data_IF_852816294115
#
_entry.id   IF_852816294115
#
_cell.length_a   1.000
_cell.length_b   1.000
_cell.length_c   1.000
_cell.angle_alpha   90.00
_cell.angle_beta   90.00
_cell.angle_gamma   90.00
#
_symmetry.space_group_name_H-M   'P 1'
#
loop_
_entity.id
_entity.type
_entity.pdbx_description
1 polymer ?
#
# COMPACT_ATOMS: atom_id res chain seq x y z
N UNK A 1 -0.29 20.81 10.61
CA UNK A 1 -0.97 20.05 10.49
C UNK A 1 -0.71 19.84 8.54
N UNK A 2 -0.85 18.73 8.02
CA UNK A 2 -0.53 17.97 6.67
C UNK A 2 -1.37 16.97 6.18
N UNK A 3 -2.28 17.46 6.18
CA UNK A 3 -3.56 16.03 5.27
C UNK A 3 -3.74 16.67 4.06
N UNK A 4 -3.38 14.97 3.24
CA UNK A 4 -3.45 15.31 1.62
C UNK A 4 -4.95 14.24 1.55
N UNK A 5 -5.98 15.16 1.23
CA UNK A 5 -7.17 14.14 0.83
C UNK A 5 -7.09 13.82 -0.41
N UNK A 6 -7.61 12.28 -0.43
CA UNK A 6 -7.92 11.39 -1.30
C UNK A 6 -8.88 11.58 -1.76
N UNK A 7 -9.26 11.73 -2.86
CA UNK A 7 -10.51 11.89 -4.05
C UNK A 7 -11.69 11.75 -3.17
N UNK A 8 -12.84 12.73 -3.48
CA UNK A 8 -14.19 12.84 -2.82
C UNK A 8 -14.55 11.17 -3.25
N UNK A 9 -14.48 10.44 -4.21
CA UNK A 9 -15.49 9.12 -3.89
C UNK A 9 -14.35 7.95 -3.82
N UNK A 10 -14.20 7.62 -2.61
CA UNK A 10 -13.42 6.33 -1.93
C UNK A 10 -13.79 5.22 -2.52
N UNK A 11 -12.84 4.26 -2.77
CA UNK A 11 -13.16 2.89 -3.21
C UNK A 11 -13.05 2.43 -1.60
N UNK A 12 -14.19 1.53 -1.43
CA UNK A 12 -13.77 0.50 -0.51
C UNK A 12 -13.76 -0.74 -0.77
N UNK A 13 -13.15 -1.60 0.14
CA UNK A 13 -13.17 -3.20 -0.40
C UNK A 13 -14.42 -3.64 -1.06
N UNK A 14 -14.86 -4.46 -1.88
CA UNK A 14 -16.20 -5.18 -2.39
C UNK A 14 -16.01 -6.96 -1.40
N UNK A 15 -14.82 -6.89 -0.98
CA UNK A 15 -14.67 -8.50 -0.79
C UNK A 15 -13.58 -8.39 0.66
N UNK A 16 -13.50 -9.56 1.37
CA UNK A 16 -12.95 -9.60 2.30
C UNK A 16 -11.61 -9.57 2.42
N UNK A 17 -11.09 -10.05 1.30
CA UNK A 17 -9.40 -10.09 1.48
C UNK A 17 -8.80 -8.66 0.11
N UNK A 18 -9.60 -8.07 -0.20
CA UNK A 18 -9.42 -6.89 -1.05
C UNK A 18 -8.94 -5.37 -0.84
N UNK A 19 -8.62 -5.41 0.44
CA UNK A 19 -7.79 -4.32 1.50
C UNK A 19 -6.84 -4.11 -0.28
N UNK A 20 -5.57 -5.02 -0.44
CA UNK A 20 -4.57 -4.31 -1.16
C UNK A 20 -5.01 -3.64 -2.53
N UNK A 21 -5.76 -3.97 -2.77
CA UNK A 21 -6.69 -3.56 -4.47
C UNK A 21 -7.21 -2.28 -4.62
N UNK A 22 -8.08 -1.67 -3.23
CA UNK A 22 -8.36 -1.09 -3.08
C UNK A 22 -7.56 0.24 -2.08
N UNK A 23 -6.87 0.22 -1.56
CA UNK A 23 -5.88 0.98 -1.17
C UNK A 23 -4.95 1.23 -2.55
N UNK A 24 -4.90 0.62 -3.64
CA UNK A 24 -3.94 0.62 -4.89
C UNK A 24 -4.84 1.86 -5.61
N UNK A 25 -6.18 1.46 -5.45
CA UNK A 25 -7.07 2.17 -6.32
C UNK A 25 -7.24 3.50 -6.08
N UNK A 26 -7.54 3.51 -4.87
CA UNK A 26 -7.89 5.43 -4.34
C UNK A 26 -5.87 5.97 -4.15
N UNK A 27 -5.10 4.95 -4.13
CA UNK A 27 -3.32 6.09 -4.27
C UNK A 27 -3.68 6.43 -6.03
N UNK A 28 -3.70 5.73 -6.57
CA UNK A 28 -3.58 5.71 -7.80
C UNK A 28 -4.38 6.53 -8.62
N UNK A 29 -6.02 6.90 -8.20
CA UNK A 29 -7.06 7.88 -8.68
C UNK A 29 -6.70 9.32 -7.64
N UNK A 30 -6.08 9.50 -6.94
CA UNK A 30 -5.74 10.50 -5.88
C UNK A 30 -4.77 10.98 -6.07
N UNK A 31 -3.12 10.60 -6.80
CA UNK A 31 -2.12 10.58 -6.65
C UNK A 31 -1.70 11.40 -8.30
N UNK A 32 -2.93 10.17 -8.97
CA UNK A 32 -2.39 10.35 -10.34
C UNK A 32 -3.73 10.70 -11.68
N UNK A 33 -4.52 10.72 -10.61
CA UNK A 33 -6.52 11.50 -11.36
C UNK A 33 -6.53 10.64 -12.31
N UNK A 34 -5.83 9.03 -12.34
CA UNK A 34 -6.17 7.78 -13.50
C UNK A 34 -7.39 6.94 -13.24
N UNK A 35 -8.99 7.67 -13.50
CA UNK A 35 -9.46 6.42 -13.21
C UNK A 35 -9.50 5.35 -14.30
N UNK A 36 -8.45 5.13 -15.13
CA UNK A 36 -8.24 3.98 -15.83
C UNK A 36 -7.79 2.58 -15.01
N UNK A 37 -7.48 2.52 -14.29
CA UNK A 37 -7.22 1.51 -13.45
C UNK A 37 -8.72 1.12 -12.83
N UNK A 38 -9.61 0.11 -13.16
CA UNK A 38 -10.21 -0.64 -12.41
C UNK A 38 -9.71 -1.99 -10.95
N UNK A 39 -10.47 -2.11 -10.15
CA UNK A 39 -10.11 -3.56 -9.26
C UNK A 39 -9.37 -4.59 -10.17
N UNK A 40 -11.01 -4.85 -11.16
CA UNK A 40 -10.04 -5.80 -11.85
C UNK A 40 -9.03 -6.22 -12.57
N UNK A 41 -8.50 -5.10 -13.18
CA UNK A 41 -7.37 -5.01 -13.61
C UNK A 41 -6.63 -5.01 -12.60
N UNK A 42 -6.17 -4.57 -11.48
CA UNK A 42 -5.40 -4.92 -10.43
C UNK A 42 -5.20 -5.50 -9.37
N UNK A 43 -6.39 -6.62 -9.79
CA UNK A 43 -6.66 -8.15 -9.00
C UNK A 43 -6.21 -8.94 -10.10
N UNK A 44 -6.02 -8.47 -11.13
CA UNK A 44 -5.57 -9.79 -12.63
C UNK A 44 -3.67 -9.48 -12.06
N UNK A 45 -3.73 -8.41 -12.13
CA UNK A 45 -2.36 -7.83 -12.15
C UNK A 45 -1.40 -8.76 -10.44
N UNK A 46 -1.95 -8.81 -9.62
CA UNK A 46 -1.59 -8.80 -8.03
C UNK A 46 -2.37 -10.38 -8.43
N UNK A 47 -2.51 -10.95 -9.43
CA UNK A 47 -2.49 -12.39 -9.55
C UNK A 47 -3.84 -12.77 -8.48
N UNK A 48 -4.46 -11.83 -7.83
CA UNK A 48 -5.70 -12.16 -6.36
C UNK A 48 -6.52 -13.55 -7.16
N UNK A 49 -6.61 -14.23 -6.34
CA UNK A 49 -7.80 -15.57 -6.04
C UNK A 49 -8.04 -14.86 -5.05
N UNK A 50 -9.43 -15.35 -5.20
CA UNK A 50 -10.84 -14.95 -4.26
C UNK A 50 -10.27 -15.38 -3.15
N UNK A 51 -10.74 -15.00 -1.78
CA UNK A 51 -10.27 -15.67 -0.24
C UNK A 51 -8.53 -15.88 -0.21
N UNK A 52 -7.58 -15.26 -1.10
CA UNK A 52 -5.93 -16.27 -1.07
C UNK A 52 -5.73 -14.85 -0.39
N UNK A 53 -5.98 -13.46 -0.49
CA UNK A 53 -5.49 -12.66 -0.29
C UNK A 53 -4.46 -12.07 -1.24
N UNK A 54 -3.55 -11.19 -1.13
CA UNK A 54 -2.34 -10.87 -2.32
C UNK A 54 -1.01 -10.59 -1.51
N UNK A 55 -0.22 -11.77 -1.73
CA UNK A 55 1.22 -11.85 -1.56
C UNK A 55 1.62 -10.54 -2.07
N UNK A 56 2.85 -10.03 -0.99
CA UNK A 56 3.63 -8.64 -0.95
C UNK A 56 4.50 -8.63 -2.39
N UNK A 57 5.63 -9.94 -2.97
CA UNK A 57 5.73 -9.91 -4.16
C UNK A 57 5.20 -9.51 -5.04
N UNK A 58 3.30 -10.08 -4.97
CA UNK A 58 2.78 -10.07 -6.09
C UNK A 58 2.67 -8.05 -6.92
N UNK A 59 2.99 -7.46 -5.90
CA UNK A 59 2.43 -5.98 -5.66
C UNK A 59 3.59 -5.90 -6.70
N UNK A 60 4.55 -6.21 -7.03
CA UNK A 60 6.08 -6.00 -8.62
C UNK A 60 5.14 -6.08 -9.67
N UNK A 61 4.41 -7.16 -9.76
CA UNK A 61 3.35 -7.24 -11.05
C UNK A 61 2.85 -6.13 -11.48
N UNK A 62 2.24 -5.09 -10.73
CA UNK A 62 1.73 -3.85 -11.22
C UNK A 62 2.49 -3.13 -12.05
N UNK A 63 3.94 -3.18 -11.75
CA UNK A 63 4.84 -2.13 -12.98
C UNK A 63 4.19 -2.61 -14.64
N UNK A 64 4.03 -3.67 -15.27
CA UNK A 64 3.62 -3.93 -16.10
C UNK A 64 2.28 -3.05 -16.49
N UNK A 65 1.40 -3.05 -15.87
CA UNK A 65 0.01 -2.54 -15.86
C UNK A 65 0.78 -0.64 -15.94
N UNK A 66 1.90 -0.41 -14.70
CA UNK A 66 1.40 1.07 -14.85
C UNK A 66 2.56 1.72 -15.41
N UNK A 67 3.67 0.75 -16.06
CA UNK A 67 4.77 1.30 -16.93
C UNK A 67 4.09 2.30 -18.08
N UNK A 68 2.78 2.00 -18.58
CA UNK A 68 2.23 2.33 -19.86
C UNK A 68 2.32 4.10 -19.45
N UNK A 69 1.84 4.53 -18.36
CA UNK A 69 1.56 5.49 -17.59
C UNK A 69 2.84 6.67 -16.89
N UNK A 70 4.24 5.61 -17.20
CA UNK A 70 5.84 5.85 -16.45
C UNK A 70 5.93 6.11 -14.88
N UNK A 71 4.73 5.04 -14.21
CA UNK A 71 4.22 4.95 -12.92
C UNK A 71 5.34 3.79 -12.45
N UNK A 72 5.52 3.70 -11.41
CA UNK A 72 6.43 2.92 -10.67
C UNK A 72 6.09 2.85 -9.24
N UNK A 73 6.42 1.39 -9.06
CA UNK A 73 6.08 0.85 -7.54
C UNK A 73 7.18 0.66 -6.74
N UNK A 74 7.13 1.62 -5.63
CA UNK A 74 8.18 1.41 -4.55
C UNK A 74 7.83 0.31 -3.78
N UNK A 75 9.13 -0.44 -3.42
CA UNK A 75 8.98 -0.18 -1.72
C UNK A 75 10.03 0.11 -0.77
N UNK A 76 10.00 0.03 0.11
CA UNK A 76 11.43 0.55 1.09
C UNK A 76 11.34 -0.99 2.12
N UNK A 77 12.24 -1.16 2.56
CA UNK A 77 12.85 -2.77 3.20
C UNK A 77 12.75 -1.87 4.77
N UNK A 78 12.55 -3.04 5.70
CA UNK A 78 12.38 -2.89 7.05
C UNK A 78 12.62 -2.14 7.88
N UNK A 79 14.60 -1.97 8.27
CA UNK A 79 15.01 -2.01 8.60
C UNK A 79 15.42 -0.31 9.05
N UNK A 80 15.02 0.47 7.73
CA UNK A 80 14.85 2.05 7.49
C UNK A 80 13.95 2.81 8.05
N UNK A 81 12.60 1.87 7.57
CA UNK A 81 11.20 2.80 8.19
C UNK A 81 11.28 3.19 9.03
N UNK A 82 10.36 4.15 9.50
CA UNK A 82 9.63 5.47 10.00
C UNK A 82 9.10 6.36 9.78
N UNK A 83 8.27 6.90 11.00
CA UNK A 83 7.22 8.35 11.11
C UNK A 83 7.91 8.86 9.74
N UNK A 84 9.13 9.53 9.97
CA UNK A 84 10.16 10.36 9.27
C UNK A 84 9.63 10.14 7.78
N UNK A 85 9.83 8.82 6.91
CA UNK A 85 9.78 8.22 6.11
C UNK A 85 8.53 8.28 5.11
N UNK A 86 7.79 8.15 5.89
CA UNK A 86 6.60 8.19 5.53
C UNK A 86 5.68 10.02 5.29
N UNK A 87 6.69 10.38 6.46
CA UNK A 87 6.54 12.05 6.46
C UNK A 87 6.71 12.83 5.22
N UNK A 88 7.84 12.50 4.90
CA UNK A 88 8.40 12.65 3.57
C UNK A 88 7.85 12.82 2.13
N UNK A 89 6.94 11.32 2.59
CA UNK A 89 6.34 10.83 0.86
C UNK A 89 4.83 11.63 1.10
N UNK A 90 4.14 12.46 2.01
CA UNK A 90 2.80 13.02 2.37
C UNK A 90 3.55 14.67 2.15
N UNK A 91 4.72 14.51 2.45
CA UNK A 91 5.06 16.27 2.04
C UNK A 91 5.06 16.68 0.65
N UNK A 92 5.47 15.48 -0.26
CA UNK A 92 5.77 15.29 -1.77
C UNK A 92 4.58 14.74 -2.52
N UNK A 93 3.25 15.00 -1.30
CA UNK A 93 2.07 14.76 -1.80
C UNK A 93 1.46 13.10 -2.65
N UNK A 94 2.78 11.96 -1.76
CA UNK A 94 2.54 10.58 -2.44
C UNK A 94 1.83 9.94 -0.91
N UNK A 95 1.09 9.22 -0.86
CA UNK A 95 -0.04 8.39 -0.30
C UNK A 95 0.46 6.94 0.15
N UNK A 96 1.56 6.80 1.08
CA UNK A 96 2.43 5.73 1.22
C UNK A 96 1.42 4.81 1.49
N UNK A 97 1.41 3.36 1.41
CA UNK A 97 0.35 2.56 1.86
C UNK A 97 1.10 1.54 2.66
N UNK A 98 0.46 1.92 4.03
CA UNK A 98 1.46 0.39 5.36
C UNK A 98 0.81 -0.69 5.46
N UNK A 99 1.60 -1.77 6.07
CA UNK A 99 1.01 -2.84 6.56
C UNK A 99 0.65 -3.36 7.82
N UNK A 100 -0.25 -3.64 7.78
CA UNK A 100 -0.84 -4.32 9.70
C UNK A 100 -0.95 -5.42 9.89
N UNK A 101 -0.58 -6.32 10.62
CA UNK A 101 -1.27 -7.70 10.84
C UNK A 101 -2.37 -7.57 11.16
N UNK A 102 -3.04 -7.72 10.48
CA UNK A 102 -4.83 -7.83 10.67
C UNK A 102 -5.46 -7.85 12.28
N UNK A 103 -5.00 -8.90 13.00
CA UNK A 103 -5.21 -9.14 14.20
C UNK A 103 -4.48 -7.98 15.01
N UNK A 104 -3.59 -7.16 14.94
CA UNK A 104 -3.24 -6.34 15.64
C UNK A 104 -4.21 -4.95 15.77
N UNK A 105 -3.82 -4.81 14.56
CA UNK A 105 -5.11 -3.65 13.97
C UNK A 105 -6.33 -3.68 14.54
N UNK A 106 -7.11 -5.07 14.61
CA UNK A 106 -8.38 -5.00 14.76
C UNK A 106 -8.64 -5.01 16.31
N UNK A 107 -7.93 -5.67 16.97
CA UNK A 107 -7.49 -5.65 18.28
C UNK A 107 -7.44 -4.22 19.05
N UNK A 108 -6.42 -2.91 18.05
CA UNK A 108 -6.62 -1.59 18.27
C UNK A 108 -7.61 -0.96 17.79
N UNK A 109 -8.32 -1.66 17.15
CA UNK A 109 -9.57 -0.66 16.22
C UNK A 109 -10.61 -0.77 16.75
N UNK A 110 -10.81 -1.74 17.75
CA UNK A 110 -12.42 -2.32 18.31
C UNK A 110 -12.03 -2.62 19.67
N UNK A 111 -11.18 -2.84 20.43
CA UNK A 111 -10.93 -2.80 21.52
C UNK A 111 -11.11 -4.40 22.08
N UNK A 112 -11.34 -5.17 21.20
CA UNK A 112 -12.01 -6.51 20.68
C UNK A 112 -11.19 -7.66 20.98
N UNK A 113 -10.55 -8.67 21.44
CA UNK A 113 -9.99 -9.89 21.39
C UNK A 113 -10.92 -10.62 20.50
N UNK A 114 -11.27 -10.72 19.77
CA UNK A 114 -11.79 -11.58 18.56
C UNK A 114 -11.00 -12.84 18.78
N UNK A 115 -10.97 -14.03 19.57
CA UNK A 115 -10.59 -14.87 18.96
C UNK A 115 -10.67 -15.65 17.55
N UNK A 116 -9.51 -15.11 17.09
CA UNK A 116 -9.80 -15.75 15.18
C UNK A 116 -9.02 -17.00 15.89
N UNK A 117 -9.69 -17.44 14.81
CA UNK A 117 -9.46 -18.75 14.34
C UNK A 117 -7.97 -19.20 13.79
N UNK A 118 -7.15 -20.37 14.13
CA UNK A 118 -5.26 -20.75 13.52
C UNK A 118 -5.22 -20.16 12.74
N UNK A 119 -6.49 -19.55 11.32
CA UNK A 119 -5.63 -19.07 10.50
C UNK A 119 -5.68 -17.68 10.07
N UNK A 120 -6.18 -16.51 10.87
CA UNK A 120 -6.26 -14.95 10.77
C UNK A 120 -4.33 -14.76 11.61
N UNK A 121 -4.37 -15.88 11.98
CA UNK A 121 -2.67 -14.94 12.61
C UNK A 121 -1.65 -14.48 11.93
N UNK A 122 -1.79 -14.86 10.44
CA UNK A 122 -0.98 -14.27 9.74
C UNK A 122 -1.35 -13.84 8.56
N UNK A 123 -2.56 -13.02 8.91
CA UNK A 123 -3.17 -11.96 7.77
C UNK A 123 -2.70 -10.76 7.88
N UNK A 124 -2.59 -9.77 6.42
CA UNK A 124 -2.25 -9.10 6.84
C UNK A 124 -2.95 -7.75 6.23
N UNK A 125 -3.33 -6.87 6.87
CA UNK A 125 -4.15 -5.30 6.75
C UNK A 125 -3.15 -4.53 5.58
N UNK A 126 -3.55 -3.70 4.81
CA UNK A 126 -3.33 -2.53 4.08
C UNK A 126 -3.95 -1.36 4.23
N UNK A 127 -3.67 -0.41 4.44
CA UNK A 127 -3.95 1.18 4.75
C UNK A 127 -3.28 2.17 4.13
N UNK A 128 -4.05 3.11 4.06
CA UNK A 128 -3.40 4.62 2.74
C UNK A 128 -2.93 5.21 4.08
N UNK A 129 -1.69 5.84 4.38
CA UNK A 129 -1.76 7.28 5.05
C UNK A 129 -2.19 8.53 4.32
N UNK A 130 -2.81 9.43 4.45
CA UNK A 130 -3.52 10.33 4.31
C UNK A 130 -2.93 11.89 4.56
N UNK A 131 -2.15 11.51 5.99
CA UNK A 131 -1.85 12.68 6.64
C UNK A 131 -0.92 12.48 8.19
N UNK A 132 -0.27 13.39 8.65
CA UNK A 132 1.01 13.34 9.72
C UNK A 132 0.22 14.73 9.97
N UNK A 133 -0.15 14.65 11.82
CA UNK A 133 0.23 15.80 12.84
C UNK A 133 1.12 15.38 13.83
N UNK A 134 2.36 16.54 13.30
CA UNK A 134 3.47 16.26 14.44
C UNK A 134 3.27 17.01 16.00
N UNK A 135 2.55 17.65 15.88
CA UNK A 135 2.40 18.52 16.96
C UNK A 135 1.63 17.80 17.64
N UNK A 136 0.40 17.26 17.56
CA UNK A 136 -0.97 16.43 18.09
C UNK A 136 -0.76 14.50 18.40
N UNK A 137 0.80 14.28 17.44
CA UNK A 137 1.11 13.18 16.92
C UNK A 137 0.44 12.13 16.71
N UNK A 138 -0.49 12.59 15.30
CA UNK A 138 -1.64 11.82 15.22
C UNK A 138 -1.09 11.11 13.43
N UNK A 139 -1.20 9.97 13.17
CA UNK A 139 -0.92 9.45 11.53
C UNK A 139 -2.68 9.04 11.15
N UNK A 140 -3.09 9.90 10.34
CA UNK A 140 -4.22 9.45 9.39
C UNK A 140 -4.14 8.76 8.42
N UNK A 141 -5.05 7.82 8.73
CA UNK A 141 -4.87 6.57 7.47
C UNK A 141 -6.57 6.18 6.85
N UNK A 142 -6.65 6.16 5.84
CA UNK A 142 -7.61 5.72 4.91
C UNK A 142 -7.57 4.17 4.80
N UNK A 143 -8.68 3.59 5.77
CA UNK A 143 -9.23 2.25 5.71
C UNK A 143 -10.08 1.49 4.43
N UNK A 144 -9.59 1.01 3.97
CA UNK A 144 -10.48 0.12 3.06
C UNK A 144 -11.48 -0.48 3.34
N UNK A 145 -11.78 -1.15 4.70
CA UNK A 145 -12.59 -2.11 5.10
C UNK A 145 -13.51 -0.96 5.21
N UNK A 146 -14.90 -1.03 4.86
CA UNK A 146 -16.14 -0.64 4.88
C UNK A 146 -16.55 -0.92 6.31
N UNK A 147 -16.65 -0.16 7.63
CA UNK A 147 -16.68 -0.31 8.77
C UNK A 147 -18.35 -0.09 9.00
N UNK A 148 -19.31 -1.76 9.18
CA UNK A 148 -20.82 -1.22 9.07
C UNK A 148 -21.04 -0.68 10.26
N UNK A 149 -19.97 0.05 11.25
CA UNK A 149 -20.65 0.69 12.59
C UNK A 149 -19.96 2.45 12.01
N UNK A 150 -19.40 2.58 11.12
CA UNK A 150 -19.08 3.96 10.76
C UNK A 150 -19.91 4.88 9.63
N UNK A 151 -20.18 5.40 10.37
CA UNK A 151 -20.42 6.71 8.91
C UNK A 151 -19.97 7.78 8.65
N UNK A 152 -19.20 7.07 7.56
CA UNK A 152 -18.18 7.79 6.68
C UNK A 152 -18.70 8.79 5.88
N UNK A 153 -19.99 9.60 6.16
CA UNK A 153 -20.28 11.03 5.72
C UNK A 153 -20.23 11.79 6.85
N UNK A 154 -18.94 11.82 8.06
CA UNK A 154 -18.16 12.37 8.44
C UNK A 154 -17.16 12.41 8.48
N UNK A 155 -16.28 11.48 8.50
CA UNK A 155 -14.87 11.50 8.52
C UNK A 155 -14.49 9.95 7.73
N UNK A 156 -13.73 10.20 6.88
CA UNK A 156 -13.07 8.96 6.02
C UNK A 156 -12.04 8.25 6.42
N UNK A 157 -11.72 8.98 7.63
CA UNK A 157 -9.88 8.46 8.16
C UNK A 157 -10.31 8.30 9.38
N UNK A 158 -9.39 7.19 9.87
CA UNK A 158 -8.90 6.99 11.52
C UNK A 158 -7.78 7.90 11.72
N UNK A 159 -7.95 8.30 13.15
CA UNK A 159 -6.86 9.01 13.93
C UNK A 159 -6.10 7.49 14.58
N UNK A 160 -4.76 7.50 14.69
CA UNK A 160 -3.89 6.59 15.20
C UNK A 160 -2.43 7.29 16.07
N UNK A 161 -2.44 7.72 17.18
CA UNK A 161 -1.36 7.97 17.48
C UNK A 161 -0.52 7.42 17.55
N UNK A 162 1.07 8.05 17.23
CA UNK A 162 2.42 7.70 16.79
C UNK A 162 3.01 5.95 17.54
N UNK A 163 2.53 6.73 19.11
CA UNK A 163 2.91 5.14 19.96
C UNK A 163 2.25 3.84 19.43
N UNK A 164 0.73 4.18 19.11
CA UNK A 164 -0.09 2.92 18.79
C UNK A 164 0.22 2.71 17.54
N UNK A 165 0.29 3.77 16.44
CA UNK A 165 0.86 3.34 15.01
C UNK A 165 1.97 2.51 14.50
N UNK A 166 3.40 2.44 15.44
CA UNK A 166 4.65 2.14 15.99
C UNK A 166 3.79 0.64 16.25
N UNK A 167 3.52 0.55 17.53
CA UNK A 167 3.13 -0.50 18.31
C UNK A 167 2.54 -1.80 17.17
N UNK A 168 1.94 -1.45 16.40
CA UNK A 168 0.87 -2.24 15.24
C UNK A 168 1.80 -2.63 13.93
N UNK A 169 2.78 -1.60 13.25
CA UNK A 169 3.56 -1.32 12.47
C UNK A 169 4.59 -2.29 12.20
N UNK A 170 5.15 -2.83 14.07
CA UNK A 170 6.04 -3.33 14.27
C UNK A 170 6.25 -4.77 14.53
N UNK A 171 7.07 -5.66 13.34
CA UNK A 171 7.12 -6.82 13.37
C UNK A 171 7.92 -7.87 14.44
N UNK A 172 8.19 -8.64 14.53
CA UNK A 172 8.94 -9.00 15.42
C UNK A 172 10.58 -8.73 15.37
N UNK A 173 11.14 -8.35 16.73
CA UNK A 173 12.42 -7.86 16.79
C UNK A 173 12.62 -6.06 16.35
N UNK A 174 11.49 -5.44 16.85
CA UNK A 174 11.80 -3.93 16.19
C UNK A 174 11.52 -3.86 14.62
N UNK A 175 11.69 -5.23 13.80
CA UNK A 175 11.65 -5.04 11.97
C UNK A 175 10.10 -4.41 11.96
N UNK A 176 10.04 -3.33 11.06
CA UNK A 176 8.94 -2.87 10.01
C UNK A 176 8.27 -2.90 9.20
N UNK A 177 7.46 -3.30 8.70
CA UNK A 177 6.76 -3.96 7.93
C UNK A 177 7.05 -2.95 6.84
N UNK A 178 7.06 -3.23 5.61
CA UNK A 178 7.60 -2.48 4.38
C UNK A 178 6.13 -1.52 4.12
N UNK A 179 6.76 0.02 3.65
CA UNK A 179 6.19 0.97 2.92
C UNK A 179 6.03 0.50 1.12
N UNK A 180 4.44 0.87 1.00
CA UNK A 180 4.82 1.15 -0.42
C UNK A 180 3.68 2.40 -0.81
N UNK A 181 4.53 2.57 -2.19
CA UNK A 181 4.23 4.08 -2.75
C UNK A 181 4.51 3.99 -4.03
N UNK A 182 3.76 4.94 -4.73
CA UNK A 182 3.96 4.80 -6.47
C UNK A 182 4.41 6.54 -6.45
N UNK A 183 5.27 6.06 -7.83
CA UNK A 183 5.93 7.80 -7.96
C UNK A 183 5.74 7.40 -9.93
N UNK A 184 5.41 9.36 -10.26
CA UNK A 184 5.81 8.88 -11.75
C UNK A 184 7.77 9.18 -11.74
N UNK A 185 8.16 8.35 -12.82
CA UNK A 185 9.57 8.53 -13.41
C UNK A 185 9.59 9.99 -13.51
N UNK A 186 10.22 11.18 -13.09
CA UNK A 186 10.88 12.70 -13.67
C UNK A 186 12.15 11.77 -14.59
N UNK A 187 12.29 12.67 -15.62
CA UNK A 187 13.26 12.28 -16.37
C UNK A 187 14.54 12.42 -15.40
N UNK A 188 14.82 13.63 -14.84
CA UNK A 188 15.87 14.10 -13.53
C UNK A 188 16.21 13.42 -12.44
N UNK A 189 15.15 12.58 -12.04
CA UNK A 189 16.00 11.41 -11.13
C UNK A 189 16.94 10.64 -11.45
N UNK A 190 18.17 10.58 -11.07
CA UNK A 190 19.41 10.26 -11.20
C UNK A 190 19.35 9.20 -9.79
N UNK A 191 18.67 8.14 -10.36
CA UNK A 191 18.64 6.23 -9.57
C UNK A 191 19.90 6.33 -9.11
N UNK A 192 19.99 6.37 -7.79
CA UNK A 192 21.27 5.78 -6.99
C UNK A 192 21.86 3.90 -8.09
N UNK A 193 23.07 3.79 -8.62
CA UNK A 193 22.43 2.63 -8.55
C UNK A 193 22.80 1.08 -7.58
N UNK A 194 22.70 1.68 -6.44
CA UNK A 194 22.17 0.41 -5.77
C UNK A 194 21.02 0.49 -5.13
N UNK A 195 19.81 0.65 -6.17
CA UNK A 195 18.17 0.52 -5.87
C UNK A 195 18.22 -0.34 -7.49
N UNK A 196 19.39 -0.40 -7.98
CA UNK A 196 19.19 -1.16 -9.48
C UNK A 196 18.59 -2.47 -10.01
N UNK A 197 18.86 -3.19 -8.63
CA UNK A 197 18.87 -4.51 -8.86
C UNK A 197 17.37 -5.51 -9.29
N UNK A 198 16.18 -4.45 -9.32
CA UNK A 198 15.86 -4.99 -10.42
C UNK A 198 14.54 -4.84 -11.67
N UNK A 199 15.72 -3.27 -12.53
CA UNK A 199 15.14 -2.79 -13.33
C UNK A 199 16.13 -3.93 -14.59
N UNK A 200 17.05 -4.62 -14.68
CA UNK A 200 17.67 -4.90 -15.74
C UNK A 200 17.51 -6.18 -16.07
N UNK A 201 16.72 -7.27 -15.21
CA UNK A 201 16.39 -8.34 -15.53
C UNK A 201 15.32 -8.88 -16.15
N UNK A 202 14.42 -8.42 -16.24
CA UNK A 202 13.19 -8.44 -17.84
C UNK A 202 13.05 -7.47 -18.44
N UNK A 203 14.29 -6.79 -18.97
CA UNK A 203 14.75 -6.44 -20.63
C UNK A 203 15.48 -7.32 -21.43
N UNK A 204 15.82 -8.48 -20.77
CA UNK A 204 16.63 -9.06 -21.88
C UNK A 204 15.86 -10.56 -21.20
N UNK A 205 15.22 -11.14 -20.68
CA UNK A 205 14.54 -12.68 -20.81
C UNK A 205 13.20 -12.98 -22.04
N UNK A 206 13.09 -11.79 -22.68
CA UNK A 206 11.89 -11.58 -23.63
C UNK A 206 12.47 -11.34 -25.40
N UNK A 207 13.83 -11.43 -25.36
CA UNK A 207 15.02 -11.55 -26.72
C UNK A 207 15.54 -12.43 -27.17
N UNK A 208 15.54 -13.87 -26.33
CA UNK A 208 16.07 -15.05 -26.96
C UNK A 208 15.16 -16.54 -27.17
N UNK A 209 14.30 -16.18 -27.08
CA UNK A 209 13.90 -17.61 -28.57
C UNK A 209 13.39 -17.43 -29.72
N UNK A 210 13.97 -16.99 -30.57
CA UNK A 210 14.04 -17.71 -32.09
C UNK A 210 15.16 -17.66 -32.72
N UNK A 211 15.14 -18.67 -33.20
CA UNK A 211 16.45 -19.18 -34.11
C UNK A 211 17.30 -20.15 -33.23
N UNK A 212 16.66 -21.83 -34.30
CA UNK A 212 17.08 -22.82 -34.60
C UNK A 212 16.14 -23.69 -34.91
N UNK A 213 15.73 -23.73 -35.91
CA UNK A 213 14.78 -25.39 -36.65
C UNK A 213 15.81 -25.23 -37.52
N UNK A 214 16.28 -25.59 -38.20
CA UNK A 214 17.17 -26.28 -40.00
C UNK A 214 17.18 -27.67 -39.80
#
# INVERSE_FOLDING_TARGET
MTIIELKKTLTFQPEIDMCVSSCIKNVLDSQFHSKRYSLKKINKCLRYINCLGVGLDSINNLNELLNKDKIYVFQKDEESNNIKSIERLIERKIYPIVIFPLKDYEKWKNDKTRVYSDGDENTYHFLVVVGIDRKDEIVYVFDPIKNKYRDYDKEPYDKITFSKFYNVWVHEEDILYPIIWFERKNDNLNIDPQQKTVIDKFDKSSRQVDNNAK
#
